data_IF_861959610739
#
_entry.id   IF_861959610739
#
_cell.length_a   1.000
_cell.length_b   1.000
_cell.length_c   1.000
_cell.angle_alpha   90.00
_cell.angle_beta   90.00
_cell.angle_gamma   90.00
#
_symmetry.space_group_name_H-M   'P 1'
#
loop_
_entity.id
_entity.type
_entity.pdbx_description
1 polymer ?
#
# COMPACT_ATOMS: atom_id res chain seq x y z
N UNK A 1 33.09 19.88 19.90
CA UNK A 1 32.12 19.93 19.84
C UNK A 1 31.24 18.75 19.98
N UNK A 2 30.13 19.14 20.31
CA UNK A 2 29.10 17.84 20.48
C UNK A 2 28.33 17.00 19.25
N UNK A 3 28.90 15.93 19.48
CA UNK A 3 28.13 14.92 18.58
C UNK A 3 27.23 14.57 18.77
N UNK A 4 26.19 15.75 18.81
CA UNK A 4 24.35 15.30 18.56
C UNK A 4 23.69 15.79 17.35
N UNK A 5 22.35 15.30 17.42
CA UNK A 5 21.60 15.61 16.76
C UNK A 5 20.52 16.74 17.12
N UNK A 6 19.89 18.06 16.40
CA UNK A 6 19.24 18.81 17.05
C UNK A 6 18.00 18.75 15.90
N UNK A 7 16.36 18.57 16.27
CA UNK A 7 15.78 18.12 15.75
C UNK A 7 14.13 19.42 15.97
N UNK A 8 14.20 20.17 15.05
CA UNK A 8 12.96 20.74 14.81
C UNK A 8 11.82 19.93 15.03
N UNK A 9 10.85 20.59 15.64
CA UNK A 9 9.48 19.90 15.78
C UNK A 9 8.60 21.39 14.83
N UNK A 10 7.54 20.56 14.43
CA UNK A 10 6.63 21.87 14.14
C UNK A 10 6.25 22.89 14.74
N UNK A 11 5.85 22.49 15.98
CA UNK A 11 5.60 23.78 17.00
C UNK A 11 6.48 24.24 17.45
N UNK A 12 7.99 24.99 16.89
CA UNK A 12 9.31 25.72 17.15
C UNK A 12 9.99 25.10 18.16
N UNK A 13 9.55 24.00 18.92
CA UNK A 13 10.64 23.68 19.91
C UNK A 13 12.16 22.65 19.07
N UNK A 14 12.72 22.77 19.68
CA UNK A 14 13.73 21.95 19.21
C UNK A 14 14.28 20.74 20.29
N UNK A 15 14.29 19.71 20.22
CA UNK A 15 14.79 18.69 20.81
C UNK A 15 16.58 18.28 20.17
N UNK A 16 17.19 17.64 21.68
CA UNK A 16 18.60 17.25 21.11
C UNK A 16 18.34 15.57 21.09
N UNK A 17 19.27 14.78 20.75
CA UNK A 17 19.73 13.86 20.54
C UNK A 17 21.10 13.13 20.40
N UNK A 18 21.38 11.99 20.92
CA UNK A 18 22.74 11.16 20.44
C UNK A 18 22.54 10.69 19.09
N UNK A 19 21.25 9.74 18.85
CA UNK A 19 20.91 9.33 17.63
C UNK A 19 19.37 10.03 17.00
N UNK A 20 19.46 9.43 15.92
CA UNK A 20 18.18 10.20 15.35
C UNK A 20 18.32 8.86 14.52
N UNK A 21 16.74 8.11 14.74
CA UNK A 21 16.32 7.00 13.66
C UNK A 21 15.05 7.32 12.82
N UNK A 22 15.17 7.45 11.74
CA UNK A 22 13.71 7.61 10.63
C UNK A 22 12.95 6.95 10.32
N UNK A 23 12.40 6.39 10.99
CA UNK A 23 10.90 5.34 10.68
C UNK A 23 9.80 5.98 9.97
N UNK A 24 10.37 6.78 8.69
CA UNK A 24 8.78 7.53 7.93
C UNK A 24 8.03 6.88 6.62
N UNK A 25 8.58 6.11 7.18
CA UNK A 25 7.83 4.72 5.63
C UNK A 25 7.84 5.20 4.74
N UNK A 26 8.11 4.73 3.68
CA UNK A 26 8.81 4.84 2.15
C UNK A 26 7.85 5.29 1.43
N UNK A 27 5.88 4.76 1.83
CA UNK A 27 4.66 5.10 0.99
C UNK A 27 4.05 6.43 1.83
N UNK A 28 4.39 7.37 2.92
CA UNK A 28 3.87 8.04 3.93
C UNK A 28 3.47 9.60 3.02
N UNK A 29 3.84 9.78 1.94
CA UNK A 29 3.60 11.18 1.48
C UNK A 29 2.44 11.01 0.02
N UNK A 30 1.56 11.35 -0.01
CA UNK A 30 0.04 11.48 -0.80
C UNK A 30 0.85 12.34 -2.10
N UNK A 31 1.14 11.62 -3.26
CA UNK A 31 1.15 12.26 -4.49
C UNK A 31 0.11 12.75 -5.09
N UNK A 32 -0.33 13.59 -5.34
CA UNK A 32 -1.44 14.31 -6.37
C UNK A 32 -0.94 14.32 -7.74
N UNK A 33 -1.78 13.66 -8.53
CA UNK A 33 -1.88 13.99 -10.14
C UNK A 33 -1.74 15.67 -10.25
N UNK A 34 -0.69 15.79 -11.17
CA UNK A 34 -0.44 17.34 -11.66
C UNK A 34 -1.56 17.39 -13.23
N UNK A 35 -2.80 17.12 -12.50
CA UNK A 35 -3.48 17.68 -13.61
C UNK A 35 -4.05 18.84 -13.95
N UNK A 36 -4.15 19.80 -14.62
CA UNK A 36 -4.60 21.07 -14.65
C UNK A 36 -6.17 21.61 -14.60
N UNK A 37 -6.66 22.03 -13.62
CA UNK A 37 -7.87 22.20 -13.14
C UNK A 37 -8.41 21.35 -12.15
N UNK A 38 -7.85 20.29 -11.99
CA UNK A 38 -7.87 19.11 -11.18
C UNK A 38 -8.88 19.48 -9.87
N UNK A 39 -8.17 20.96 -9.36
CA UNK A 39 -8.45 21.21 -7.85
C UNK A 39 -10.21 21.97 -8.35
N UNK A 40 -10.54 22.78 -9.49
CA UNK A 40 -11.50 23.28 -10.45
C UNK A 40 -12.86 22.20 -10.09
N UNK A 41 -12.28 20.78 -9.66
CA UNK A 41 -13.82 20.15 -9.89
C UNK A 41 -14.98 19.94 -8.71
N UNK A 42 -16.24 20.26 -9.15
CA UNK A 42 -16.80 20.19 -8.27
C UNK A 42 -17.57 19.39 -7.32
N UNK A 43 -17.15 18.33 -7.99
CA UNK A 43 -16.96 17.03 -7.00
C UNK A 43 -16.19 16.92 -6.08
N UNK A 44 -16.29 16.02 -4.99
CA UNK A 44 -15.69 15.02 -4.07
C UNK A 44 -14.23 14.79 -4.91
N UNK A 45 -13.21 15.30 -4.46
CA UNK A 45 -12.09 14.88 -4.29
C UNK A 45 -11.33 13.95 -3.24
N UNK A 46 -10.44 12.48 -3.54
CA UNK A 46 -10.26 12.06 -2.71
C UNK A 46 -9.22 11.16 -2.93
N UNK A 47 -8.08 11.40 -2.17
CA UNK A 47 -6.65 10.41 -1.95
C UNK A 47 -7.00 9.55 -1.88
N UNK A 48 -6.58 8.40 -2.32
CA UNK A 48 -6.62 7.00 -1.26
C UNK A 48 -5.92 6.74 -0.10
N UNK A 49 -4.67 7.78 0.09
CA UNK A 49 -4.17 7.91 1.60
C UNK A 49 -4.44 8.67 1.97
N UNK A 50 -5.25 9.38 2.02
CA UNK A 50 -6.39 10.61 2.93
C UNK A 50 -7.49 10.41 2.88
N UNK A 51 -8.16 9.13 2.84
CA UNK A 51 -9.34 8.88 3.15
C UNK A 51 -10.16 9.19 3.77
N UNK A 52 -11.58 9.82 3.18
CA UNK A 52 -12.60 9.98 4.59
C UNK A 52 -13.52 8.89 5.03
N UNK A 53 -13.09 8.47 5.87
CA UNK A 53 -14.09 7.17 6.71
C UNK A 53 -15.70 7.33 6.58
N UNK A 54 -16.30 9.03 6.30
CA UNK A 54 -17.43 9.53 6.22
C UNK A 54 -17.95 9.39 4.88
N UNK A 55 -17.07 9.04 4.10
CA UNK A 55 -17.78 8.97 2.53
C UNK A 55 -18.15 8.24 2.48
N UNK A 56 -19.58 8.01 1.45
CA UNK A 56 -19.97 6.44 0.62
C UNK A 56 -20.04 6.88 -0.22
N UNK A 57 -19.08 5.57 -1.35
CA UNK A 57 -19.34 5.84 -2.37
C UNK A 57 -21.09 5.18 -3.15
N UNK A 58 -22.15 5.10 -2.54
CA UNK A 58 -23.51 4.77 -3.21
C UNK A 58 -24.25 5.52 -3.87
N UNK A 59 -24.20 4.71 -4.91
CA UNK A 59 -25.16 5.60 -6.35
C UNK A 59 -24.26 6.33 -6.85
N UNK A 60 -23.16 6.92 -6.48
CA UNK A 60 -21.84 8.16 -7.19
C UNK A 60 -21.54 7.97 -8.30
N UNK A 61 -20.81 8.50 -9.43
CA UNK A 61 -20.21 8.04 -9.97
C UNK A 61 -18.88 8.72 -10.09
N UNK A 62 -18.29 7.30 -10.12
CA UNK A 62 -16.67 7.53 -9.63
C UNK A 62 -15.54 7.67 -10.97
N UNK A 63 -15.13 8.82 -11.19
CA UNK A 63 -13.71 8.84 -11.78
C UNK A 63 -12.49 8.23 -10.75
N UNK A 64 -11.95 6.87 -11.18
CA UNK A 64 -10.41 6.34 -10.79
C UNK A 64 -9.15 6.71 -11.19
N UNK A 65 -8.09 7.13 -10.88
CA UNK A 65 -6.91 7.54 -11.86
C UNK A 65 -6.04 6.86 -11.08
N UNK A 66 -5.25 6.23 -11.52
CA UNK A 66 -4.28 5.56 -11.41
C UNK A 66 -4.73 3.46 -11.00
N UNK A 67 -3.53 2.82 -10.72
CA UNK A 67 -4.64 1.04 -11.55
C UNK A 67 -2.95 0.39 -11.11
N UNK A 68 -2.45 1.08 -9.72
CA UNK A 68 -2.01 0.31 -8.66
C UNK A 68 -1.89 -0.57 -8.21
N UNK A 69 -1.17 -0.83 -7.17
CA UNK A 69 -1.47 -2.07 -6.18
C UNK A 69 -3.08 -1.28 -5.11
N UNK A 70 -3.03 0.01 -4.95
CA UNK A 70 -4.13 0.55 -4.58
C UNK A 70 -5.05 0.14 -4.67
N UNK A 71 -5.13 0.77 -6.31
CA UNK A 71 -6.55 0.53 -7.47
C UNK A 71 -7.02 -1.28 -7.72
N UNK A 72 -6.11 -2.05 -7.57
CA UNK A 72 -6.88 -3.29 -7.71
C UNK A 72 -7.31 -3.71 -6.80
N UNK A 73 -7.08 -3.43 -5.00
CA UNK A 73 -7.93 -3.54 -4.12
C UNK A 73 -9.34 -2.31 -3.94
N UNK A 74 -9.54 -1.30 -4.50
CA UNK A 74 -10.59 -0.56 -4.38
C UNK A 74 -11.56 -0.80 -5.05
N UNK A 75 -10.93 -1.17 -6.69
CA UNK A 75 -12.34 -1.34 -7.79
C UNK A 75 -13.22 -2.17 -7.51
N UNK A 76 -12.61 -3.52 -6.94
CA UNK A 76 -13.47 -4.42 -6.53
C UNK A 76 -14.81 -4.11 -5.85
N UNK A 77 -13.89 -2.99 -4.42
CA UNK A 77 -14.97 -2.68 -3.23
C UNK A 77 -15.85 -1.68 -4.15
N UNK A 78 -15.42 -0.73 -4.06
CA UNK A 78 -16.24 0.63 -5.16
C UNK A 78 -17.27 -0.14 -6.54
N UNK A 79 -16.82 -0.84 -7.29
CA UNK A 79 -17.83 -1.13 -7.95
C UNK A 79 -19.40 -1.87 -7.53
N UNK A 80 -19.56 -2.63 -6.04
CA UNK A 80 -20.64 -2.96 -5.17
C UNK A 80 -21.51 -1.88 -5.10
N UNK A 81 -21.13 -0.65 -5.00
CA UNK A 81 -21.45 0.62 -4.24
C UNK A 81 -21.97 1.62 -5.49
N UNK A 82 -20.55 2.20 -5.98
CA UNK A 82 -21.20 2.99 -7.44
C UNK A 82 -21.99 2.91 -7.91
N UNK A 83 -22.92 4.44 -8.73
CA UNK A 83 -23.54 3.82 -9.77
C UNK A 83 -22.84 3.83 -10.96
N UNK A 84 -21.46 4.22 -11.28
CA UNK A 84 -20.80 3.81 -12.36
C UNK A 84 -19.07 4.26 -11.92
N UNK A 85 -18.33 3.10 -12.24
CA UNK A 85 -16.89 3.48 -11.73
C UNK A 85 -16.09 4.25 -13.26
N UNK A 86 -15.41 4.92 -13.43
CA UNK A 86 -14.79 4.86 -14.92
C UNK A 86 -12.96 4.59 -13.48
N UNK A 87 -12.25 4.21 -15.07
CA UNK A 87 -11.50 4.10 -14.22
C UNK A 87 -9.99 4.19 -15.29
N UNK A 88 -9.55 5.67 -14.95
CA UNK A 88 -8.32 5.88 -16.09
C UNK A 88 -6.50 5.31 -15.62
N UNK A 89 -6.59 4.85 -16.84
CA UNK A 89 -5.02 3.81 -16.93
C UNK A 89 -4.20 4.48 -17.74
N UNK A 90 -3.33 5.05 -16.98
CA UNK A 90 -1.64 5.38 -17.87
C UNK A 90 -0.72 3.92 -18.23
N UNK A 91 -0.94 3.33 -17.32
CA UNK A 91 -0.02 2.10 -17.93
C UNK A 91 -0.70 0.94 -17.14
N UNK A 92 -1.05 -0.19 -17.77
CA UNK A 92 -1.22 -1.63 -17.14
C UNK A 92 -0.47 -2.03 -16.26
N UNK A 93 -0.44 -2.92 -15.50
CA UNK A 93 -0.23 -3.08 -14.59
C UNK A 93 -0.27 -5.07 -14.53
N UNK A 94 0.53 -5.87 -14.05
CA UNK A 94 0.47 -7.38 -14.06
C UNK A 94 -0.41 -7.53 -12.89
N UNK A 95 -1.38 -8.15 -12.88
CA UNK A 95 -2.39 -8.75 -11.63
C UNK A 95 -2.31 -10.54 -12.13
N UNK A 96 -1.97 -10.40 -10.68
CA UNK A 96 -2.42 -12.53 -10.69
C UNK A 96 -3.04 -12.72 -9.18
N UNK A 97 -3.86 -13.58 -9.22
CA UNK A 97 -4.80 -13.82 -8.31
C UNK A 97 -3.95 -13.76 -6.87
N UNK A 98 -5.02 -13.39 -5.84
CA UNK A 98 -4.40 -12.94 -4.66
C UNK A 98 -5.12 -13.87 -3.94
N UNK A 99 -4.54 -15.56 -3.70
CA UNK A 99 -5.07 -16.26 -2.93
C UNK A 99 -4.80 -15.74 -1.54
N UNK A 100 -6.15 -15.40 -0.97
CA UNK A 100 -6.55 -14.47 0.91
C UNK A 100 -7.20 -15.68 1.01
N UNK A 101 -6.74 -16.18 2.70
CA UNK A 101 -7.62 -17.43 3.71
C UNK A 101 -7.31 -17.13 4.89
N UNK A 102 -8.30 -16.79 5.85
CA UNK A 102 -7.99 -16.36 6.96
C UNK A 102 -7.30 -17.44 7.74
N UNK A 103 -6.21 -16.99 8.18
CA UNK A 103 -5.34 -17.42 9.38
C UNK A 103 -6.22 -18.52 10.54
N UNK A 104 -6.47 -19.98 10.28
CA UNK A 104 -6.98 -20.83 11.31
C UNK A 104 -7.04 -20.24 12.73
N UNK A 105 -7.85 -20.51 13.89
CA UNK A 105 -7.85 -20.13 15.15
C UNK A 105 -6.79 -20.68 16.22
N UNK A 106 -6.71 -22.25 15.37
CA UNK A 106 -5.34 -23.04 15.94
C UNK A 106 -4.13 -22.52 15.99
N UNK A 107 -3.82 -22.37 14.65
CA UNK A 107 -2.57 -21.84 13.89
C UNK A 107 -2.19 -20.56 14.79
N UNK A 108 -3.31 -19.62 15.22
CA UNK A 108 -2.71 -18.35 15.32
C UNK A 108 -2.70 -18.54 17.11
N UNK A 109 -2.98 -19.63 17.81
CA UNK A 109 -2.67 -20.08 18.64
C UNK A 109 -1.31 -20.64 19.02
N UNK A 110 -1.00 -21.46 18.04
CA UNK A 110 0.22 -22.04 18.05
C UNK A 110 1.05 -21.52 17.97
N UNK A 111 1.29 -20.19 17.30
CA UNK A 111 2.10 -18.77 16.95
C UNK A 111 2.41 -18.39 18.25
N UNK A 112 1.17 -18.20 18.85
CA UNK A 112 1.54 -17.21 20.28
C UNK A 112 2.14 -17.77 21.14
N UNK A 113 2.15 -19.23 20.95
CA UNK A 113 3.12 -20.09 22.18
C UNK A 113 4.34 -20.63 21.58
N UNK A 114 4.71 -21.06 20.54
CA UNK A 114 5.82 -21.51 20.23
C UNK A 114 6.31 -20.53 18.89
N UNK A 115 7.30 -19.67 19.37
CA UNK A 115 7.62 -18.82 18.56
C UNK A 115 8.65 -19.51 17.47
N UNK A 116 9.26 -20.91 17.23
CA UNK A 116 9.94 -20.89 16.20
C UNK A 116 8.77 -21.62 15.60
N UNK A 117 7.58 -21.60 15.41
CA UNK A 117 6.59 -21.94 14.56
C UNK A 117 6.69 -20.56 13.66
N UNK A 118 6.28 -19.34 14.14
CA UNK A 118 6.42 -18.74 13.29
C UNK A 118 7.54 -17.98 12.61
N UNK A 119 8.91 -18.53 12.81
CA UNK A 119 10.14 -18.07 12.47
C UNK A 119 10.08 -19.64 11.18
N UNK A 120 9.99 -20.57 11.21
CA UNK A 120 9.98 -21.81 10.56
C UNK A 120 8.72 -21.26 9.07
N UNK A 121 7.72 -20.78 9.49
CA UNK A 121 6.84 -19.98 8.66
C UNK A 121 7.42 -18.91 7.86
N UNK A 122 7.78 -18.31 8.52
CA UNK A 122 8.56 -17.17 8.22
C UNK A 122 9.43 -17.47 6.53
N UNK A 123 10.32 -18.08 7.31
CA UNK A 123 11.73 -18.96 6.87
C UNK A 123 10.96 -19.43 4.94
N UNK A 124 10.02 -20.21 5.16
CA UNK A 124 9.58 -21.05 4.11
C UNK A 124 8.27 -19.89 3.11
N UNK A 125 8.20 -18.90 3.63
CA UNK A 125 7.39 -17.99 2.82
C UNK A 125 8.54 -16.73 2.42
N UNK A 126 9.21 -16.46 3.10
CA UNK A 126 9.88 -15.57 2.53
C UNK A 126 10.89 -16.55 1.65
N UNK A 127 11.53 -17.42 1.47
CA UNK A 127 12.28 -18.57 0.59
C UNK A 127 11.27 -18.98 -0.65
N UNK A 128 9.79 -18.94 -0.66
CA UNK A 128 9.06 -18.71 -1.64
C UNK A 128 8.76 -17.97 -2.01
N UNK A 129 8.94 -16.54 -2.00
CA UNK A 129 8.61 -15.63 -2.49
C UNK A 129 9.99 -15.23 -3.17
N UNK A 130 11.34 -14.99 -2.59
CA UNK A 130 12.66 -15.01 -3.20
C UNK A 130 12.75 -15.90 -4.05
N UNK A 131 12.46 -17.37 -4.18
CA UNK A 131 12.12 -17.96 -5.27
C UNK A 131 12.00 -17.45 -6.83
N UNK A 132 9.87 -17.00 -6.03
CA UNK A 132 9.48 -17.15 -6.93
C UNK A 132 9.85 -15.60 -8.01
N UNK A 133 10.17 -14.43 -7.15
CA UNK A 133 10.43 -13.36 -7.44
C UNK A 133 11.90 -13.33 -8.89
N UNK A 134 12.83 -14.04 -8.12
CA UNK A 134 13.68 -14.35 -9.11
C UNK A 134 13.63 -14.99 -10.21
N UNK A 135 12.71 -16.15 -10.11
CA UNK A 135 12.71 -17.19 -11.29
C UNK A 135 11.36 -16.34 -12.14
N UNK A 136 10.46 -15.54 -12.16
CA UNK A 136 9.50 -15.01 -12.34
C UNK A 136 9.40 -13.90 -13.26
N UNK A 137 10.13 -12.61 -12.31
CA UNK A 137 10.29 -11.31 -12.05
C UNK A 137 11.69 -11.25 -12.85
N UNK A 138 13.09 -11.24 -12.68
CA UNK A 138 14.54 -11.34 -12.80
C UNK A 138 15.03 -11.99 -13.94
N UNK A 139 14.04 -13.36 -14.63
CA UNK A 139 14.21 -13.63 -15.22
C UNK A 139 13.44 -14.23 -16.48
N UNK A 140 12.23 -13.39 -16.19
CA UNK A 140 11.22 -13.51 -17.24
C UNK A 140 11.73 -13.10 -18.61
N UNK A 141 12.65 -12.76 -18.82
CA UNK A 141 13.29 -12.78 -20.54
C UNK A 141 13.43 -14.49 -20.87
N UNK A 142 13.63 -15.53 -19.81
CA UNK A 142 14.26 -16.44 -20.46
C UNK A 142 12.88 -17.82 -20.31
N UNK A 143 11.90 -17.07 -19.84
CA UNK A 143 10.81 -17.85 -19.94
C UNK A 143 10.07 -17.40 -20.78
N UNK A 144 9.77 -16.28 -21.64
CA UNK A 144 9.17 -16.16 -22.79
C UNK A 144 9.57 -16.59 -23.77
N UNK A 145 9.07 -17.48 -24.25
CA UNK A 145 9.48 -18.36 -25.36
C UNK A 145 8.01 -18.74 -26.21
#
# INVERSE_FOLDING_TARGET
>A
DAKIWHVALSGGETVTSRFLITATGYLSQPRKPDIPGIEDFAGRIVHSMDWDDSYSPSGERIGLIGTGATAVQLIPQLTKQAAELTVYQRTPIHVVPKIDFPIPAFLRRLFARVPLVQRAIRWTTDANLEAMMILSVLNFKYFRK
#
